data_IF_814991574664
#
_entry.id   IF_814991574664
#
_cell.length_a   1.000
_cell.length_b   1.000
_cell.length_c   1.000
_cell.angle_alpha   90.00
_cell.angle_beta   90.00
_cell.angle_gamma   90.00
#
_symmetry.space_group_name_H-M   'P 1'
#
loop_
_entity.id
_entity.type
_entity.pdbx_description
1 polymer ?
#
# COMPACT_ATOMS: atom_id res chain seq x y z
N UNK A 1 106.75 -7.15 8.66
CA UNK A 1 106.69 -7.66 7.37
C UNK A 1 105.10 -7.86 7.12
N UNK A 2 104.55 -7.50 5.91
CA UNK A 2 104.04 -7.75 4.92
C UNK A 2 104.04 -9.23 4.73
N UNK A 3 103.51 -9.92 4.63
CA UNK A 3 101.81 -10.18 3.73
C UNK A 3 100.45 -10.90 4.22
N UNK A 4 99.40 -10.27 3.82
CA UNK A 4 98.95 -10.20 2.25
C UNK A 4 98.34 -11.34 1.43
N UNK A 5 97.28 -12.49 2.09
CA UNK A 5 96.57 -13.17 1.47
C UNK A 5 94.90 -12.95 1.20
N UNK A 6 94.24 -12.01 0.03
CA UNK A 6 92.87 -12.22 -0.25
C UNK A 6 93.10 -13.76 -0.62
N UNK A 7 91.81 -14.96 -0.51
CA UNK A 7 90.42 -13.96 -1.17
C UNK A 7 89.48 -15.49 -0.50
N UNK A 8 88.04 -14.26 -0.70
CA UNK A 8 86.79 -14.85 -1.41
C UNK A 8 86.66 -16.27 -1.29
N UNK A 9 85.09 -16.80 -0.69
CA UNK A 9 84.09 -17.79 -1.14
C UNK A 9 82.81 -17.80 -0.29
N UNK A 10 81.81 -17.17 -1.14
CA UNK A 10 80.51 -17.84 -1.39
C UNK A 10 80.00 -18.69 0.01
N UNK A 11 78.79 -17.94 0.61
CA UNK A 11 77.76 -18.74 0.93
C UNK A 11 76.19 -17.82 1.50
N UNK A 12 75.19 -18.56 0.67
CA UNK A 12 73.92 -17.62 1.42
C UNK A 12 73.63 -18.87 2.55
N UNK A 13 73.55 -18.31 4.06
CA UNK A 13 71.94 -19.40 4.06
C UNK A 13 71.31 -17.68 4.75
N UNK A 14 69.86 -18.45 5.00
CA UNK A 14 68.83 -17.75 4.80
C UNK A 14 68.10 -17.15 6.38
N UNK A 15 67.24 -16.78 6.81
CA UNK A 15 66.17 -16.18 7.65
C UNK A 15 66.92 -15.01 8.27
N UNK A 16 65.89 -13.71 8.42
CA UNK A 16 64.55 -13.73 9.68
C UNK A 16 64.42 -12.75 9.65
N UNK A 17 62.92 -12.84 9.87
CA UNK A 17 61.81 -11.73 10.13
C UNK A 17 62.29 -11.50 11.67
N UNK A 18 62.99 -10.02 11.85
CA UNK A 18 62.52 -8.87 12.45
C UNK A 18 63.71 -7.70 12.49
N UNK A 19 63.25 -6.92 11.63
CA UNK A 19 63.58 -5.58 11.70
C UNK A 19 62.39 -4.42 11.94
N UNK A 20 62.03 -4.33 13.31
CA UNK A 20 61.57 -3.42 14.30
C UNK A 20 60.89 -2.11 13.19
N UNK A 21 59.43 -2.31 14.19
CA UNK A 21 58.55 -0.94 14.35
C UNK A 21 59.54 0.02 14.93
N UNK A 22 59.11 1.11 13.79
CA UNK A 22 59.16 2.64 14.78
C UNK A 22 59.20 2.93 13.79
N UNK A 23 58.14 3.99 13.14
CA UNK A 23 57.82 5.77 12.94
C UNK A 23 56.45 5.93 13.00
N UNK A 24 56.24 6.61 14.14
CA UNK A 24 55.08 7.75 13.95
C UNK A 24 54.34 7.90 13.33
N UNK A 25 53.50 8.18 14.25
CA UNK A 25 52.23 8.60 14.08
C UNK A 25 52.13 9.42 13.29
N UNK A 26 50.98 10.20 12.33
CA UNK A 26 50.19 11.27 12.33
C UNK A 26 48.32 11.03 12.36
N UNK A 27 48.02 11.19 13.60
CA UNK A 27 46.75 11.40 13.39
C UNK A 27 46.12 12.22 12.88
N UNK A 28 45.43 12.02 11.75
CA UNK A 28 44.14 13.20 10.64
C UNK A 28 43.81 12.19 9.89
N UNK A 29 42.83 11.70 10.45
CA UNK A 29 41.69 10.50 9.84
C UNK A 29 40.61 9.82 10.72
N UNK A 30 40.19 11.02 11.71
CA UNK A 30 39.32 10.04 12.65
C UNK A 30 37.88 10.67 12.25
N UNK A 31 37.78 11.54 11.75
CA UNK A 31 36.48 12.50 11.32
C UNK A 31 36.07 12.04 9.68
N UNK A 32 36.39 11.62 8.72
CA UNK A 32 36.39 11.45 7.57
C UNK A 32 35.41 10.37 6.81
N UNK A 33 35.33 9.29 7.86
CA UNK A 33 34.87 7.96 7.51
C UNK A 33 33.59 8.61 8.31
N UNK A 34 33.52 8.70 9.47
CA UNK A 34 31.61 8.95 10.05
C UNK A 34 31.21 10.10 9.31
N UNK A 35 32.23 11.05 8.62
CA UNK A 35 31.15 11.99 8.25
C UNK A 35 31.09 11.75 6.65
N UNK A 36 31.83 10.83 6.24
CA UNK A 36 31.02 10.30 4.69
C UNK A 36 30.67 9.49 4.34
N UNK A 37 30.08 8.42 5.76
CA UNK A 37 29.36 7.26 5.89
C UNK A 37 28.19 7.84 5.80
N UNK A 38 28.45 9.16 7.03
CA UNK A 38 27.00 9.74 7.28
C UNK A 38 26.26 11.02 6.25
N UNK A 39 27.27 11.61 5.52
CA UNK A 39 26.59 12.24 4.56
C UNK A 39 25.80 11.19 3.13
N UNK A 40 26.41 9.90 3.13
CA UNK A 40 25.99 9.01 2.17
C UNK A 40 24.43 7.92 2.63
N UNK A 41 24.38 8.27 4.05
CA UNK A 41 23.28 7.59 4.50
C UNK A 41 22.40 9.16 4.28
N UNK A 42 22.79 10.34 4.93
CA UNK A 42 21.79 10.79 4.83
C UNK A 42 21.21 11.59 3.32
N UNK A 43 22.49 11.75 2.11
CA UNK A 43 21.75 11.29 1.02
C UNK A 43 21.39 10.22 0.70
N UNK A 44 21.28 9.03 1.29
CA UNK A 44 20.40 7.99 0.60
C UNK A 44 18.79 8.39 1.24
N UNK A 45 18.74 8.68 2.64
CA UNK A 45 17.84 8.75 3.23
C UNK A 45 16.97 9.80 2.21
N UNK A 46 17.12 10.84 1.97
CA UNK A 46 16.51 11.88 1.51
C UNK A 46 16.32 12.36 -0.10
N UNK A 47 16.95 11.14 -0.84
CA UNK A 47 16.51 10.29 -1.89
C UNK A 47 15.78 9.42 -1.89
N UNK A 48 16.13 8.82 -0.99
CA UNK A 48 14.72 7.76 -0.84
C UNK A 48 13.27 8.32 -0.51
N UNK A 49 13.22 9.50 0.34
CA UNK A 49 11.94 10.45 0.89
C UNK A 49 11.29 11.55 -0.16
N UNK A 50 12.84 12.12 -1.21
CA UNK A 50 12.47 12.33 -2.59
C UNK A 50 11.15 11.63 -3.70
N UNK A 51 12.19 10.47 -3.65
CA UNK A 51 11.48 9.67 -4.48
C UNK A 51 10.15 9.01 -3.93
N UNK A 52 9.99 9.09 -2.52
CA UNK A 52 8.59 8.44 -2.50
C UNK A 52 7.71 9.54 -1.85
N UNK A 53 7.73 10.89 -2.55
CA UNK A 53 6.74 11.76 -2.16
C UNK A 53 5.60 12.41 -3.27
N UNK A 54 4.79 11.84 -2.75
CA UNK A 54 3.83 11.85 -4.30
C UNK A 54 3.79 13.36 -4.93
N UNK A 55 4.11 14.37 -4.01
CA UNK A 55 4.36 15.76 -4.43
C UNK A 55 4.49 15.99 -5.61
N UNK A 56 5.87 14.97 -6.20
CA UNK A 56 6.35 15.35 -7.26
C UNK A 56 5.71 14.70 -8.32
N UNK A 57 4.04 14.15 -7.56
CA UNK A 57 3.17 14.15 -9.10
C UNK A 57 2.15 14.84 -9.10
N UNK A 58 2.32 16.17 -8.29
CA UNK A 58 1.37 17.00 -8.51
C UNK A 58 1.06 17.57 -9.73
N UNK A 59 0.17 17.47 -10.24
CA UNK A 59 -0.12 18.28 -11.69
C UNK A 59 -0.15 17.61 -12.93
N UNK A 60 1.09 16.01 -13.15
CA UNK A 60 1.50 15.69 -14.13
C UNK A 60 0.24 14.19 -13.83
N UNK A 61 -0.62 13.98 -13.13
CA UNK A 61 -1.60 12.78 -12.96
C UNK A 61 -2.69 13.53 -13.11
N UNK A 62 -2.67 14.28 -14.12
CA UNK A 62 -3.99 15.42 -15.07
C UNK A 62 -3.94 14.34 -16.74
N UNK A 63 -5.57 15.09 -17.03
CA UNK A 63 -5.54 14.47 -18.30
C UNK A 63 -6.99 13.84 -18.78
N UNK A 64 -7.21 13.32 -19.74
CA UNK A 64 -8.51 12.58 -20.16
C UNK A 64 -8.13 10.95 -19.93
N UNK A 65 -9.10 10.24 -19.37
CA UNK A 65 -9.33 8.49 -19.33
C UNK A 65 -10.70 8.36 -20.18
N UNK A 66 -10.66 7.11 -20.63
CA UNK A 66 -11.90 6.54 -20.85
C UNK A 66 -11.90 5.65 -19.72
N UNK A 67 -13.36 5.33 -19.49
CA UNK A 67 -14.02 3.90 -18.57
C UNK A 67 -14.91 2.79 -19.59
N UNK A 68 -15.25 1.47 -19.64
CA UNK A 68 -16.00 0.93 -19.69
C UNK A 68 -16.81 -0.08 -19.03
N UNK A 69 -17.99 0.04 -19.57
CA UNK A 69 -19.01 -1.00 -18.53
C UNK A 69 -18.31 -2.77 -18.31
N UNK A 70 -18.76 -2.99 -17.41
CA UNK A 70 -18.55 -4.49 -17.19
C UNK A 70 -19.41 -4.59 -16.31
N UNK A 71 -19.63 -6.22 -16.10
CA UNK A 71 -20.55 -7.15 -15.76
C UNK A 71 -20.02 -7.21 -13.85
N UNK A 72 -20.52 -6.97 -13.41
CA UNK A 72 -20.99 -7.68 -11.71
C UNK A 72 -19.82 -8.77 -11.37
N UNK A 73 -19.73 -10.15 -12.18
CA UNK A 73 -18.88 -11.00 -12.23
C UNK A 73 -17.59 -11.11 -12.38
N UNK A 74 -16.67 -9.85 -12.42
CA UNK A 74 -15.49 -9.36 -11.92
C UNK A 74 -15.40 -8.90 -10.63
N UNK A 75 -16.38 -8.89 -9.51
CA UNK A 75 -15.91 -8.81 -8.35
C UNK A 75 -16.00 -10.05 -7.72
N UNK A 76 -14.94 -10.17 -7.75
CA UNK A 76 -14.44 -12.02 -6.84
C UNK A 76 -14.19 -11.45 -5.29
N UNK A 77 -14.98 -12.16 -4.50
CA UNK A 77 -15.06 -12.24 -2.66
C UNK A 77 -13.36 -11.82 -2.88
N UNK A 78 -12.89 -11.25 -1.53
CA UNK A 78 -11.82 -10.89 -0.93
C UNK A 78 -11.84 -11.26 0.63
N UNK A 79 -10.86 -12.41 0.68
CA UNK A 79 -10.51 -12.52 2.30
C UNK A 79 -9.53 -11.61 2.81
N UNK A 80 -9.64 -11.16 4.23
CA UNK A 80 -9.33 -10.19 5.08
C UNK A 80 -7.83 -11.27 5.36
N UNK A 81 -6.76 -10.48 5.47
CA UNK A 81 -5.78 -11.13 6.00
C UNK A 81 -5.82 -11.01 7.44
N UNK A 82 -5.49 -12.00 8.12
CA UNK A 82 -5.33 -12.11 9.75
C UNK A 82 -4.24 -11.60 10.57
N UNK A 83 -3.13 -11.58 9.46
CA UNK A 83 -2.15 -11.11 10.30
C UNK A 83 -2.03 -9.44 10.65
N UNK A 84 -3.27 -9.16 9.70
CA UNK A 84 -3.39 -7.80 10.17
C UNK A 84 -3.49 -7.10 11.81
N UNK A 85 -4.27 -8.46 12.02
CA UNK A 85 -4.22 -8.51 13.47
C UNK A 85 -4.02 -9.13 14.34
N UNK A 86 -2.55 -10.16 14.26
CA UNK A 86 -2.19 -11.02 14.95
C UNK A 86 -2.26 -11.25 16.51
N UNK A 87 -2.12 -9.65 17.56
CA UNK A 87 -1.89 -9.46 18.47
C UNK A 87 -3.27 -9.65 18.85
N UNK A 88 -4.49 -9.84 18.60
CA UNK A 88 -5.81 -10.60 18.81
C UNK A 88 -6.44 -11.60 18.08
N UNK A 89 -5.53 -12.36 17.81
CA UNK A 89 -6.07 -13.27 16.88
C UNK A 89 -7.17 -14.26 17.50
N UNK A 90 -6.96 -14.64 19.02
CA UNK A 90 -8.55 -14.81 19.59
C UNK A 90 -10.03 -14.30 19.04
N UNK A 91 -9.83 -13.18 19.56
CA UNK A 91 -10.71 -12.06 18.95
C UNK A 91 -11.15 -12.37 17.80
N UNK A 92 -10.50 -12.64 16.58
CA UNK A 92 -10.72 -12.42 15.30
C UNK A 92 -11.20 -13.17 15.08
N UNK A 93 -10.83 -14.79 15.81
CA UNK A 93 -11.23 -16.47 15.31
C UNK A 93 -12.83 -16.21 16.05
N UNK A 94 -13.34 -15.79 17.02
CA UNK A 94 -14.65 -15.63 17.24
C UNK A 94 -15.61 -15.18 16.85
N UNK A 95 -14.74 -13.58 15.99
CA UNK A 95 -16.02 -12.79 15.19
C UNK A 95 -16.07 -13.49 13.75
N UNK A 96 -15.09 -14.33 13.38
CA UNK A 96 -15.09 -15.11 12.29
C UNK A 96 -16.03 -16.41 12.64
N UNK A 97 -16.05 -16.95 13.81
CA UNK A 97 -17.50 -18.02 13.84
C UNK A 97 -18.31 -17.31 14.26
N UNK A 98 -18.62 -16.04 14.78
CA UNK A 98 -19.56 -15.37 14.60
C UNK A 98 -20.90 -15.26 13.28
N UNK A 99 -19.62 -14.98 12.23
CA UNK A 99 -20.36 -14.86 11.10
C UNK A 99 -20.95 -15.45 10.22
N UNK A 100 -20.58 -16.89 10.51
CA UNK A 100 -20.55 -18.57 9.65
C UNK A 100 -22.37 -18.57 10.74
N UNK A 101 -22.82 -18.02 11.75
CA UNK A 101 -23.81 -18.15 11.76
C UNK A 101 -25.06 -16.68 11.71
N UNK A 102 -24.31 -15.70 11.75
CA UNK A 102 -24.86 -14.54 11.01
C UNK A 102 -24.23 -13.58 10.49
N UNK A 103 -24.04 -13.73 8.97
CA UNK A 103 -23.19 -13.13 8.05
C UNK A 103 -23.49 -11.20 8.54
N UNK A 104 -22.78 -10.33 8.40
CA UNK A 104 -22.49 -8.91 8.47
C UNK A 104 -23.42 -8.82 7.53
N UNK A 105 -24.07 -7.54 6.97
CA UNK A 105 -24.73 -7.47 5.98
C UNK A 105 -25.12 -5.64 6.13
N UNK A 106 -24.29 -5.38 4.78
CA UNK A 106 -24.60 -3.54 5.03
C UNK A 106 -25.26 -3.18 3.96
N UNK A 107 -26.51 -2.85 3.81
CA UNK A 107 -27.50 -2.21 2.38
C UNK A 107 -27.52 -0.93 2.15
N UNK A 108 -27.35 0.00 1.04
CA UNK A 108 -27.24 1.11 0.84
C UNK A 108 -27.68 1.21 -0.49
N UNK A 109 -28.39 2.52 -0.88
CA UNK A 109 -28.81 2.60 -2.42
C UNK A 109 -28.01 2.50 -2.98
N UNK A 110 -26.66 2.04 -3.08
CA UNK A 110 -25.47 1.85 -4.46
C UNK A 110 -25.32 0.81 -4.55
N UNK A 111 -25.35 -0.59 -2.88
CA UNK A 111 -24.47 -1.71 -3.14
C UNK A 111 -24.97 -2.46 -2.02
N UNK A 112 -25.32 -3.70 -1.79
CA UNK A 112 -25.29 -4.86 -0.61
C UNK A 112 -23.62 -4.71 -0.52
N UNK A 113 -23.08 -4.58 1.03
CA UNK A 113 -21.94 -4.85 1.41
C UNK A 113 -21.92 -6.75 1.82
N UNK A 114 -21.15 -7.58 2.17
CA UNK A 114 -21.79 -8.43 2.96
C UNK A 114 -20.45 -9.07 3.58
N UNK A 115 -20.33 -9.19 4.84
CA UNK A 115 -19.24 -9.87 5.32
C UNK A 115 -19.88 -11.31 6.04
N UNK A 116 -19.07 -12.34 5.21
CA UNK A 116 -19.08 -13.59 5.74
C UNK A 116 -18.26 -14.43 5.75
N UNK A 117 -18.28 -15.57 7.10
CA UNK A 117 -17.41 -16.85 7.35
C UNK A 117 -17.07 -17.65 6.28
N UNK A 118 -15.60 -18.03 5.79
CA UNK A 118 -15.19 -18.44 4.58
C UNK A 118 -13.96 -19.33 5.11
N UNK A 119 -13.60 -20.62 5.18
CA UNK A 119 -12.20 -20.93 5.25
C UNK A 119 -11.51 -20.38 6.65
N UNK A 120 -12.32 -20.20 7.80
CA UNK A 120 -12.03 -19.38 8.74
C UNK A 120 -11.40 -17.76 8.63
N UNK A 121 -11.46 -17.19 7.71
CA UNK A 121 -11.36 -15.63 7.49
C UNK A 121 -12.75 -15.39 7.16
N UNK A 122 -12.60 -13.69 7.47
CA UNK A 122 -13.81 -13.05 7.07
C UNK A 122 -13.67 -12.76 5.48
N UNK A 123 -14.47 -13.14 4.79
CA UNK A 123 -14.63 -12.85 3.62
C UNK A 123 -15.49 -11.65 3.38
N UNK A 124 -15.32 -11.06 2.27
CA UNK A 124 -15.88 -9.59 2.11
C UNK A 124 -16.58 -9.66 0.51
N UNK A 125 -18.17 -9.60 0.08
CA UNK A 125 -18.26 -9.49 -1.29
C UNK A 125 -19.68 -8.34 -1.21
N UNK A 126 -19.40 -8.11 -2.38
CA UNK A 126 -20.42 -7.12 -3.33
C UNK A 126 -21.22 -7.05 -4.53
N UNK A 127 -22.76 -6.55 -3.88
CA UNK A 127 -23.60 -7.01 -4.91
C UNK A 127 -24.00 -5.33 -5.07
N UNK A 128 -23.74 -4.79 -6.66
CA UNK A 128 -24.33 -3.74 -6.92
C UNK A 128 -25.77 -3.22 -6.99
N UNK A 129 -26.14 -2.21 -6.79
CA UNK A 129 -27.85 -2.12 -6.84
C UNK A 129 -27.94 -2.01 -8.48
N UNK A 130 -29.29 -2.10 -8.60
CA UNK A 130 -29.56 -2.24 -9.94
C UNK A 130 -29.49 -0.68 -10.58
N UNK A 131 -29.91 0.67 -9.73
CA UNK A 131 -29.81 1.47 -10.48
C UNK A 131 -28.23 2.32 -11.24
N UNK A 132 -27.48 1.71 -10.11
CA UNK A 132 -25.48 1.72 -10.52
C UNK A 132 -25.04 0.86 -11.66
N UNK A 133 -24.10 1.20 -12.45
CA UNK A 133 -23.70 0.32 -13.41
C UNK A 133 -21.86 0.77 -12.88
N UNK A 134 -21.32 -0.76 -13.13
CA UNK A 134 -20.12 -1.03 -12.54
C UNK A 134 -19.15 -0.65 -13.92
N UNK A 135 -18.24 0.23 -13.55
CA UNK A 135 -17.59 0.92 -14.73
C UNK A 135 -15.89 0.48 -14.53
N UNK A 136 -14.72 0.12 -15.44
CA UNK A 136 -13.87 -0.15 -15.07
C UNK A 136 -12.86 0.85 -15.87
N UNK A 137 -11.51 1.34 -14.98
CA UNK A 137 -10.48 2.17 -15.44
C UNK A 137 -9.49 1.63 -15.64
N UNK A 138 -9.07 1.44 -17.04
CA UNK A 138 -7.46 0.92 -16.87
C UNK A 138 -6.38 1.97 -16.69
N UNK A 139 -5.83 0.89 -15.48
CA UNK A 139 -4.04 2.07 -15.27
C UNK A 139 -3.22 2.41 -16.31
N UNK A 140 -2.95 1.84 -17.17
CA UNK A 140 -2.42 1.68 -18.41
C UNK A 140 -2.64 3.01 -19.28
N UNK A 141 -3.20 3.65 -19.26
CA UNK A 141 -3.91 4.43 -20.50
C UNK A 141 -3.14 5.71 -20.36
N UNK A 142 -2.56 6.44 -19.30
CA UNK A 142 -1.32 7.39 -19.10
C UNK A 142 -0.03 6.73 -18.61
N UNK A 143 0.79 7.61 -19.24
CA UNK A 143 1.86 7.03 -18.83
C UNK A 143 2.57 7.41 -17.51
N UNK A 144 1.82 8.91 -17.62
CA UNK A 144 2.22 9.41 -15.54
C UNK A 144 1.74 8.46 -15.01
N UNK A 145 0.67 8.06 -14.79
CA UNK A 145 -0.71 7.30 -14.34
C UNK A 145 0.60 5.78 -13.89
N UNK A 146 0.71 5.09 -15.21
CA UNK A 146 1.54 4.12 -15.33
C UNK A 146 2.63 3.75 -14.54
N UNK A 147 3.99 5.01 -14.68
CA UNK A 147 4.83 5.25 -13.98
C UNK A 147 4.68 5.40 -12.08
N UNK A 148 3.73 6.47 -12.03
CA UNK A 148 3.06 6.46 -10.34
C UNK A 148 2.81 5.14 -10.21
N UNK A 149 1.93 4.42 -10.68
CA UNK A 149 1.60 3.08 -10.16
C UNK A 149 2.92 2.03 -10.05
N UNK A 150 3.97 2.39 -10.77
CA UNK A 150 5.23 1.04 -10.90
C UNK A 150 5.89 2.11 -9.44
N UNK A 151 5.79 3.04 -9.11
CA UNK A 151 6.44 3.81 -8.24
C UNK A 151 6.24 3.93 -7.25
N UNK A 152 5.11 3.80 -6.81
CA UNK A 152 4.03 4.19 -5.52
C UNK A 152 3.07 3.06 -5.03
N UNK A 153 3.08 2.10 -5.61
CA UNK A 153 1.95 1.00 -5.36
C UNK A 153 1.91 0.39 -4.23
N UNK A 154 3.29 0.10 -3.88
CA UNK A 154 4.11 -0.19 -2.65
C UNK A 154 3.55 0.30 -1.16
N UNK A 155 4.21 1.68 -1.68
CA UNK A 155 3.82 2.22 -0.49
C UNK A 155 2.06 3.21 -0.01
N UNK A 156 1.60 3.00 -1.60
CA UNK A 156 -0.35 3.00 -0.78
C UNK A 156 -0.43 2.09 -0.66
N UNK A 157 -0.05 1.02 -0.86
CA UNK A 157 -0.30 -0.65 -0.33
C UNK A 157 -0.58 -0.65 1.88
N UNK A 158 1.09 -0.41 1.71
CA UNK A 158 1.09 0.10 3.13
C UNK A 158 0.37 0.85 3.76
N UNK A 159 0.01 1.86 3.20
CA UNK A 159 -0.63 3.00 4.00
C UNK A 159 -2.38 2.15 3.94
N UNK A 160 -2.60 1.51 3.10
CA UNK A 160 -4.26 0.85 2.92
C UNK A 160 -4.07 -0.54 4.12
N UNK A 161 -2.89 -0.98 4.46
CA UNK A 161 -2.69 -1.98 5.19
C UNK A 161 -2.92 -1.49 6.49
N UNK A 162 -2.42 -0.58 6.57
CA UNK A 162 -2.21 0.08 7.69
C UNK A 162 -3.60 0.71 8.40
N UNK A 163 -4.58 1.39 7.51
CA UNK A 163 -6.00 1.66 7.42
C UNK A 163 -6.85 0.94 7.65
N UNK A 164 -6.94 -0.38 6.97
CA UNK A 164 -7.45 -1.72 7.34
C UNK A 164 -7.55 -1.75 8.85
N UNK A 165 -6.12 -2.47 8.67
CA UNK A 165 -5.62 -2.87 10.39
C UNK A 165 -6.05 -2.18 12.41
N UNK A 166 -6.17 -0.88 11.53
CA UNK A 166 -6.61 -0.06 12.87
C UNK A 166 -8.40 0.11 12.21
N UNK A 167 -8.65 0.13 11.40
CA UNK A 167 -10.13 -0.47 11.03
C UNK A 167 -10.91 -1.76 11.75
N UNK A 168 -9.64 -2.89 11.54
CA UNK A 168 -10.56 -3.81 12.28
C UNK A 168 -9.71 -4.03 13.67
N UNK A 169 -8.93 -3.49 13.98
CA UNK A 169 -8.52 -3.15 15.51
C UNK A 169 -9.99 -2.64 16.57
N UNK A 170 -10.69 -1.42 15.52
CA UNK A 170 -11.52 -1.23 15.84
C UNK A 170 -13.13 -1.74 15.77
N UNK A 171 -13.03 -2.78 14.60
CA UNK A 171 -14.52 -3.30 14.61
C UNK A 171 -14.17 -4.71 15.77
N UNK A 172 -13.05 -5.16 15.95
CA UNK A 172 -13.16 -5.98 17.08
C UNK A 172 -13.13 -5.44 18.41
N UNK A 173 -13.26 -4.55 18.87
CA UNK A 173 -12.96 -3.60 20.05
C UNK A 173 -14.87 -3.58 20.44
N UNK A 174 -15.37 -3.03 18.84
CA UNK A 174 -16.87 -2.89 18.67
C UNK A 174 -17.95 -3.98 19.25
N UNK A 175 -17.08 -5.45 18.32
CA UNK A 175 -17.77 -6.29 18.81
C UNK A 175 -17.75 -7.08 19.79
N UNK A 176 -16.88 -7.09 20.10
CA UNK A 176 -16.70 -7.46 21.87
C UNK A 176 -17.16 -6.26 22.84
N UNK A 177 -17.69 -5.76 22.96
CA UNK A 177 -18.28 -4.99 23.46
C UNK A 177 -20.05 -5.23 23.70
N UNK A 178 -20.22 -5.02 22.23
CA UNK A 178 -21.73 -6.01 22.64
C UNK A 178 -21.30 -7.33 23.27
N UNK A 179 -20.75 -7.93 22.77
CA UNK A 179 -21.07 -9.82 23.26
C UNK A 179 -20.45 -9.58 24.99
N UNK A 180 -20.02 -8.31 25.22
CA UNK A 180 -19.78 -8.07 26.56
C UNK A 180 -21.49 -7.90 27.55
N UNK A 181 -22.16 -7.23 26.99
CA UNK A 181 -23.46 -6.78 27.00
C UNK A 181 -24.47 -7.61 26.35
N UNK A 182 -24.03 -8.77 26.43
CA UNK A 182 -24.72 -9.94 25.77
C UNK A 182 -25.69 -9.04 24.46
N UNK A 183 -25.16 -8.18 23.55
CA UNK A 183 -26.19 -8.04 22.38
C UNK A 183 -25.45 -8.25 21.54
N UNK A 184 -25.94 -8.16 20.48
CA UNK A 184 -26.21 -8.95 18.89
C UNK A 184 -25.48 -7.51 18.44
N UNK A 185 -23.88 -7.37 17.64
CA UNK A 185 -23.56 -6.42 16.95
C UNK A 185 -24.39 -6.46 15.44
N UNK A 186 -24.58 -5.20 15.29
CA UNK A 186 -25.36 -4.61 14.36
C UNK A 186 -24.79 -3.53 13.46
N UNK A 187 -23.64 -2.82 14.31
CA UNK A 187 -23.15 -1.67 13.76
C UNK A 187 -22.03 -2.07 12.44
N UNK A 188 -23.03 -2.42 11.71
CA UNK A 188 -21.82 -3.18 10.35
C UNK A 188 -22.33 -1.85 9.69
N UNK A 189 -22.79 -0.61 9.39
CA UNK A 189 -22.94 0.51 8.53
C UNK A 189 -21.59 1.04 9.06
N UNK A 190 -20.92 1.62 9.79
CA UNK A 190 -19.60 2.25 10.32
C UNK A 190 -18.63 1.44 9.94
N UNK A 191 -18.40 0.19 9.59
CA UNK A 191 -17.37 -0.80 8.76
C UNK A 191 -17.48 -1.07 7.46
N UNK A 192 -18.97 -0.86 6.66
CA UNK A 192 -18.82 -0.96 5.25
C UNK A 192 -17.64 -0.35 4.77
N UNK A 193 -17.07 0.92 5.14
CA UNK A 193 -16.02 1.60 3.83
C UNK A 193 -14.93 1.18 4.37
N UNK A 194 -14.40 1.21 5.52
CA UNK A 194 -13.27 1.27 6.62
C UNK A 194 -12.68 0.13 6.45
N UNK A 195 -13.61 -1.18 6.03
CA UNK A 195 -13.19 -2.82 6.63
C UNK A 195 -13.61 -3.23 4.91
N UNK A 196 -15.03 -3.26 4.92
CA UNK A 196 -15.71 -4.02 3.75
C UNK A 196 -15.15 -3.47 2.64
N UNK A 197 -14.96 -2.41 2.17
CA UNK A 197 -14.54 -1.91 0.50
C UNK A 197 -13.07 -1.75 0.65
N UNK A 198 -12.11 -1.34 1.76
CA UNK A 198 -10.92 -1.53 1.92
C UNK A 198 -10.40 -2.79 1.85
N UNK A 199 -10.87 -3.97 1.79
CA UNK A 199 -10.42 -5.77 1.49
C UNK A 199 -10.49 -5.30 0.11
N UNK A 200 -12.01 -4.45 -0.50
CA UNK A 200 -11.52 -5.61 -2.08
C UNK A 200 -10.80 -4.62 -2.80
N UNK A 201 -9.88 -3.70 -2.68
CA UNK A 201 -8.90 -3.11 -3.16
C UNK A 201 -7.65 -2.83 -2.87
N UNK A 202 -6.76 -2.89 -3.72
CA UNK A 202 -5.74 -2.35 -3.27
C UNK A 202 -5.12 -1.04 -3.13
N UNK A 203 -3.45 -0.45 -2.62
CA UNK A 203 -3.59 0.35 -2.17
C UNK A 203 -3.92 1.88 -3.23
N UNK A 204 -3.98 1.67 -4.46
CA UNK A 204 -4.22 2.83 -5.43
C UNK A 204 -6.02 3.03 -5.37
N UNK A 205 -6.50 1.87 -5.37
CA UNK A 205 -8.42 1.98 -5.18
C UNK A 205 -8.21 2.69 -3.47
N UNK A 206 -8.09 2.12 -2.98
CA UNK A 206 -8.42 2.92 -1.25
C UNK A 206 -8.07 4.75 -1.50
N UNK A 207 -6.78 4.78 -2.36
CA UNK A 207 -7.09 6.21 -2.22
C UNK A 207 -6.99 7.01 -3.64
N UNK A 208 -8.27 5.84 -3.95
CA UNK A 208 -9.34 6.94 -5.34
C UNK A 208 -10.52 6.80 -5.54
N UNK A 209 -10.84 8.01 -5.35
CA UNK A 209 -12.46 8.55 -5.95
C UNK A 209 -12.92 8.96 -6.96
N UNK A 210 -14.35 8.71 -7.06
CA UNK A 210 -15.01 8.85 -8.71
C UNK A 210 -15.79 10.17 -7.96
N UNK A 211 -15.37 11.16 -8.50
CA UNK A 211 -16.21 12.38 -8.64
C UNK A 211 -17.55 12.38 -9.43
N UNK A 212 -18.54 12.41 -8.97
CA UNK A 212 -19.70 12.47 -9.96
C UNK A 212 -20.84 14.03 -10.06
N UNK A 213 -20.01 15.14 -9.52
CA UNK A 213 -20.25 16.07 -9.21
C UNK A 213 -21.59 16.58 -7.97
N UNK A 214 -22.40 15.02 -7.88
CA UNK A 214 -23.35 14.93 -6.82
C UNK A 214 -22.99 14.36 -5.15
N UNK A 215 -21.43 13.22 -5.61
CA UNK A 215 -21.08 12.80 -4.63
C UNK A 215 -19.65 12.19 -5.41
N UNK A 216 -18.96 11.88 -3.86
CA UNK A 216 -17.43 11.02 -4.17
C UNK A 216 -17.90 9.92 -3.99
N UNK A 217 -17.54 8.68 -4.97
CA UNK A 217 -17.71 7.60 -5.04
C UNK A 217 -16.58 6.58 -4.52
N UNK A 218 -16.40 5.62 -3.77
CA UNK A 218 -14.69 5.43 -3.57
C UNK A 218 -14.73 4.08 -4.73
N UNK A 219 -13.36 3.56 -4.85
CA UNK A 219 -12.82 2.62 -5.85
C UNK A 219 -13.91 1.79 -4.72
N UNK A 220 -14.63 0.92 -5.83
CA UNK A 220 -15.02 -0.56 -5.31
C UNK A 220 -14.08 -1.78 -5.12
N UNK A 221 -13.57 -1.78 -5.94
CA UNK A 221 -12.58 -3.08 -6.57
C UNK A 221 -11.54 -2.86 -7.65
N UNK A 222 -10.12 -3.17 -7.09
CA UNK A 222 -9.33 -3.10 -7.53
C UNK A 222 -8.06 -4.23 -8.28
N UNK A 223 -8.40 -5.09 -9.53
CA UNK A 223 -7.73 -5.87 -9.94
C UNK A 223 -7.44 -6.30 -11.49
N UNK A 224 -6.72 -6.52 -11.57
CA UNK A 224 -5.98 -6.25 -13.47
C UNK A 224 -5.49 -5.31 -13.69
N UNK A 225 -4.50 -4.87 -12.87
CA UNK A 225 -4.69 -3.17 -13.64
C UNK A 225 -4.98 -2.06 -14.00
N UNK A 226 -6.35 -1.91 -12.71
CA UNK A 226 -7.84 -1.12 -12.73
C UNK A 226 -8.12 -1.23 -11.83
N UNK A 227 -9.12 0.30 -12.08
CA UNK A 227 -10.11 0.50 -10.52
C UNK A 227 -11.26 0.06 -11.03
N UNK A 228 -12.27 0.27 -10.17
CA UNK A 228 -13.99 -0.33 -10.76
C UNK A 228 -14.50 0.18 -9.62
N UNK A 229 -15.85 1.23 -10.28
CA UNK A 229 -15.94 2.06 -9.46
C UNK A 229 -17.89 1.44 -9.95
N UNK A 230 -18.63 2.00 -8.88
CA UNK A 230 -20.21 1.82 -8.90
C UNK A 230 -20.39 3.36 -9.42
N UNK A 231 -20.94 3.70 -10.71
CA UNK A 231 -21.65 4.66 -10.90
C UNK A 231 -23.03 4.96 -11.20
N UNK A 232 -24.08 5.58 -10.84
CA UNK A 232 -25.15 5.90 -11.60
C UNK A 232 -25.29 5.71 -13.14
N UNK A 233 -26.09 4.35 -13.79
CA UNK A 233 -26.22 4.03 -14.79
C UNK A 233 -26.66 5.38 -15.76
N UNK A 234 -26.97 6.60 -15.59
CA UNK A 234 -27.00 7.77 -16.45
C UNK A 234 -26.24 8.62 -16.65
N UNK A 235 -24.97 7.90 -15.76
CA UNK A 235 -23.76 9.31 -15.94
C UNK A 235 -22.78 8.68 -16.95
N UNK A 236 -22.38 10.11 -17.62
CA UNK A 236 -21.61 9.87 -18.68
C UNK A 236 -20.07 10.35 -18.79
N UNK A 237 -19.94 10.80 -17.69
CA UNK A 237 -18.34 11.25 -17.33
C UNK A 237 -18.41 11.46 -15.59
N UNK A 238 -16.89 10.98 -15.00
CA UNK A 238 -16.86 11.39 -13.52
C UNK A 238 -15.36 12.24 -13.66
N UNK A 239 -14.82 12.40 -12.54
CA UNK A 239 -13.35 13.02 -12.14
C UNK A 239 -12.76 11.87 -11.27
N UNK A 240 -11.74 11.10 -11.73
CA UNK A 240 -11.10 9.92 -10.88
C UNK A 240 -10.47 11.47 -10.45
N UNK A 241 -10.38 11.11 -8.77
CA UNK A 241 -9.65 12.07 -7.87
C UNK A 241 -9.15 11.12 -6.86
N UNK A 242 -7.66 11.73 -6.15
CA UNK A 242 -7.16 11.56 -5.08
C UNK A 242 -8.09 11.22 -4.06
N UNK A 243 -8.15 10.47 -2.97
CA UNK A 243 -8.66 10.75 -1.85
C UNK A 243 -7.50 11.77 -0.49
N UNK A 244 -8.56 12.39 -0.30
CA UNK A 244 -8.04 12.84 1.58
C UNK A 244 -8.22 12.06 2.58
N UNK A 245 -7.10 11.97 3.02
CA UNK A 245 -6.86 11.10 4.30
C UNK A 245 -6.89 12.34 5.59
N UNK A 246 -7.30 11.73 6.31
CA UNK A 246 -7.72 12.79 7.63
C UNK A 246 -6.82 13.63 8.62
N UNK A 247 -5.31 13.46 8.10
CA UNK A 247 -4.30 13.85 8.39
C UNK A 247 -3.93 15.53 7.05
N UNK A 248 -5.08 15.27 6.03
CA UNK A 248 -5.20 16.29 5.12
C UNK A 248 -4.34 15.92 4.09
N UNK A 249 -3.80 14.70 3.71
CA UNK A 249 -2.60 14.36 2.65
C UNK A 249 -3.49 13.69 1.93
N UNK A 250 -3.18 13.27 0.51
CA UNK A 250 -3.56 13.16 -0.59
C UNK A 250 -2.56 12.15 -1.27
N UNK A 251 -2.42 11.42 -0.67
CA UNK A 251 -1.06 10.20 -1.43
C UNK A 251 -1.26 9.70 -2.77
N UNK A 252 -2.42 9.73 -3.40
CA UNK A 252 -2.60 9.61 -4.31
C UNK A 252 -3.30 10.97 -5.40
N UNK A 253 -2.39 11.86 -6.11
CA UNK A 253 -2.28 13.57 -6.43
C UNK A 253 -3.73 13.61 -7.65
N UNK A 254 -4.27 12.60 -8.11
CA UNK A 254 -4.45 12.28 -8.96
C UNK A 254 -6.02 13.51 -9.77
N UNK A 255 -6.08 14.15 -10.93
CA UNK A 255 -7.49 15.11 -11.30
C UNK A 255 -7.54 14.12 -12.47
N UNK A 256 -8.43 13.49 -13.20
CA UNK A 256 -8.13 13.03 -14.40
C UNK A 256 -9.97 12.58 -14.65
N UNK A 257 -10.05 14.18 -16.03
CA UNK A 257 -11.48 14.08 -16.46
C UNK A 257 -11.69 12.12 -16.93
N UNK A 258 -12.63 11.66 -16.46
CA UNK A 258 -13.29 10.04 -17.12
C UNK A 258 -14.45 10.26 -17.56
N UNK A 259 -14.29 10.10 -19.10
CA UNK A 259 -15.12 9.46 -20.31
C UNK A 259 -16.06 7.90 -19.71
N UNK A 260 -17.07 7.88 -19.85
CA UNK A 260 -17.89 6.13 -19.59
C UNK A 260 -17.94 6.30 -21.13
N UNK A 261 -17.41 5.24 -22.06
CA UNK A 261 -17.45 4.77 -23.29
C UNK A 261 -19.22 4.38 -22.91
N UNK A 262 -19.76 4.81 -24.40
CA UNK A 262 -21.08 4.40 -24.91
C UNK A 262 -20.71 3.17 -25.20
N UNK A 263 -21.64 2.31 -24.15
CA UNK A 263 -21.56 0.77 -24.92
C UNK A 263 -22.73 0.60 -25.61
N UNK A 264 -21.91 -0.34 -27.11
CA UNK A 264 -23.00 -0.36 -27.87
C UNK A 264 -23.78 -1.74 -27.51
#
# INVERSE_FOLDING_TARGET
MVPDVVPEFESRPEASVSSRVRRRRRKTGGLAFPLACGGLLLLAITVAWFLTDPSRFRGSLSGELTASYVTADVLEPRSIDPQLVQTRSEDFAALVESLGERPGRVRSNVMVVAFVELDGTIQVRVEPASEYRLVRVGLGQSEALQQFVETQSNRLEGLRREDLANSLEQLLTDWQAAQEDDEVFEDWTGFRETVGLTALVGGLGHHSMARTGRQNLRCLYEAGGALYFLVPASLGEFQLVGRVRDDGSVPFPADFSVRIGSGG
#
